data_IF_076711212532
#
_entry.id   IF_076711212532
#
_cell.length_a   1.000
_cell.length_b   1.000
_cell.length_c   1.000
_cell.angle_alpha   90.00
_cell.angle_beta   90.00
_cell.angle_gamma   90.00
#
_symmetry.space_group_name_H-M   'P 1'
#
loop_
_entity.id
_entity.type
_entity.pdbx_description
1 polymer ?
2 polymer ?
#
# COMPACT_ATOMS: atom_id res chain seq x y z
N UNK A 8 24.44 -9.11 20.44
CA UNK A 8 23.07 -8.65 20.57
C UNK A 8 22.32 -8.81 19.25
N UNK A 9 21.21 -9.56 19.30
CA UNK A 9 20.39 -9.81 18.13
C UNK A 9 19.01 -9.17 18.29
N UNK A 10 18.54 -8.50 17.23
CA UNK A 10 17.25 -7.83 17.25
C UNK A 10 16.12 -8.80 16.98
N UNK A 11 14.98 -8.57 17.61
CA UNK A 11 13.80 -9.41 17.42
C UNK A 11 13.21 -9.21 16.03
N UNK A 12 12.75 -10.29 15.39
CA UNK A 12 12.18 -10.17 14.05
C UNK A 12 10.78 -9.56 14.06
N UNK A 13 10.35 -9.04 12.91
CA UNK A 13 8.98 -8.59 12.73
C UNK A 13 8.21 -9.67 12.00
N UNK A 14 6.96 -9.92 12.41
CA UNK A 14 6.15 -10.95 11.79
C UNK A 14 4.69 -10.52 11.68
N UNK A 15 4.10 -10.77 10.53
CA UNK A 15 2.72 -10.40 10.27
C UNK A 15 2.12 -11.28 9.18
N UNK A 16 0.88 -11.00 8.82
CA UNK A 16 0.19 -11.71 7.74
C UNK A 16 -0.62 -10.73 6.90
N UNK A 17 -1.01 -11.16 5.71
CA UNK A 17 -1.90 -10.38 4.86
C UNK A 17 -2.92 -11.30 4.19
N UNK A 18 -4.15 -10.81 4.00
CA UNK A 18 -5.29 -11.66 3.67
C UNK A 18 -5.27 -12.30 2.27
N UNK A 19 -4.49 -11.77 1.33
CA UNK A 19 -4.60 -12.26 -0.04
C UNK A 19 -3.60 -13.36 -0.30
N UNK A 20 -4.09 -14.59 -0.31
CA UNK A 20 -3.29 -15.76 -0.64
C UNK A 20 -3.26 -16.01 -2.14
N UNK A 21 -4.37 -15.72 -2.81
CA UNK A 21 -4.54 -16.05 -4.22
C UNK A 21 -3.60 -15.21 -5.09
N UNK A 22 -3.55 -13.91 -4.80
CA UNK A 22 -2.66 -13.01 -5.54
C UNK A 22 -1.21 -13.41 -5.34
N UNK A 23 -0.89 -13.93 -4.16
CA UNK A 23 0.46 -14.34 -3.85
C UNK A 23 0.87 -15.55 -4.69
N UNK A 24 0.10 -16.64 -4.59
CA UNK A 24 0.42 -17.87 -5.31
C UNK A 24 0.43 -17.66 -6.82
N UNK A 25 -0.46 -16.80 -7.29
CA UNK A 25 -0.56 -16.49 -8.71
C UNK A 25 0.75 -15.89 -9.21
N UNK A 26 1.33 -14.98 -8.43
CA UNK A 26 2.54 -14.27 -8.83
C UNK A 26 3.80 -15.11 -8.63
N UNK A 27 3.77 -16.00 -7.64
CA UNK A 27 4.93 -16.86 -7.38
C UNK A 27 5.12 -17.88 -8.50
N UNK A 28 4.02 -18.50 -8.92
CA UNK A 28 4.05 -19.40 -10.07
C UNK A 28 4.53 -18.65 -11.32
N UNK A 29 4.20 -17.37 -11.37
CA UNK A 29 4.58 -16.50 -12.47
C UNK A 29 6.10 -16.39 -12.61
N UNK A 30 6.77 -16.07 -11.50
CA UNK A 30 8.17 -15.66 -11.52
C UNK A 30 9.16 -16.79 -11.86
N UNK A 31 9.11 -17.88 -11.10
CA UNK A 31 10.11 -18.94 -11.23
C UNK A 31 9.53 -20.27 -10.78
N UNK A 32 10.40 -21.28 -10.66
CA UNK A 32 10.00 -22.54 -10.04
C UNK A 32 9.45 -22.19 -8.67
N UNK A 33 10.34 -21.81 -7.75
CA UNK A 33 9.97 -21.04 -6.56
C UNK A 33 8.84 -21.66 -5.74
N UNK A 34 8.67 -22.97 -5.90
CA UNK A 34 7.68 -23.71 -5.14
C UNK A 34 8.31 -25.00 -4.65
N UNK A 35 8.39 -25.14 -3.33
CA UNK A 35 9.00 -26.30 -2.71
C UNK A 35 7.93 -27.34 -2.39
N UNK A 36 8.07 -28.52 -2.96
CA UNK A 36 7.21 -29.64 -2.61
C UNK A 36 7.89 -30.41 -1.50
N UNK A 37 7.31 -30.35 -0.30
CA UNK A 37 7.90 -30.97 0.88
C UNK A 37 7.28 -32.34 1.09
N UNK A 38 8.11 -33.38 0.96
CA UNK A 38 7.64 -34.75 1.06
C UNK A 38 7.15 -35.09 2.46
N UNK A 39 6.62 -36.31 2.60
CA UNK A 39 6.11 -36.77 3.88
C UNK A 39 7.26 -36.86 4.88
N UNK A 40 7.10 -36.21 6.03
CA UNK A 40 8.09 -36.26 7.08
C UNK A 40 9.37 -35.49 6.77
N UNK A 41 9.45 -34.90 5.59
CA UNK A 41 10.65 -34.20 5.16
C UNK A 41 10.77 -32.81 5.76
N UNK A 42 12.00 -32.32 5.86
CA UNK A 42 12.27 -30.95 6.29
C UNK A 42 13.17 -30.25 5.29
N UNK A 43 12.64 -29.23 4.65
CA UNK A 43 13.42 -28.45 3.69
C UNK A 43 14.00 -27.22 4.38
N UNK A 44 15.24 -26.90 4.04
CA UNK A 44 15.92 -25.73 4.59
C UNK A 44 16.49 -24.88 3.47
N UNK A 45 15.98 -23.66 3.34
CA UNK A 45 16.44 -22.74 2.31
C UNK A 45 17.50 -21.82 2.91
N UNK A 46 18.68 -21.81 2.29
CA UNK A 46 19.81 -21.03 2.78
C UNK A 46 19.87 -19.69 2.09
N UNK A 47 19.69 -18.62 2.86
CA UNK A 47 19.77 -17.26 2.33
C UNK A 47 20.97 -16.54 2.95
N UNK A 48 22.03 -16.31 2.16
CA UNK A 48 23.19 -15.62 2.71
C UNK A 48 22.96 -14.12 2.90
N UNK A 49 23.63 -13.52 3.87
CA UNK A 49 23.49 -12.09 4.12
C UNK A 49 24.28 -11.28 3.09
N UNK A 50 23.79 -10.08 2.80
CA UNK A 50 24.42 -9.18 1.85
C UNK A 50 25.14 -8.05 2.58
N UNK A 51 26.37 -7.77 2.14
CA UNK A 51 27.20 -6.73 2.77
C UNK A 51 26.48 -5.39 2.73
N UNK A 52 25.94 -5.03 1.57
CA UNK A 52 25.23 -3.77 1.41
C UNK A 52 23.91 -3.83 2.17
N UNK A 53 23.29 -5.01 2.22
CA UNK A 53 21.98 -5.18 2.82
C UNK A 53 21.97 -5.08 4.34
N UNK A 54 21.01 -4.33 4.87
CA UNK A 54 20.68 -4.36 6.30
C UNK A 54 19.67 -5.46 6.67
N UNK A 55 18.65 -5.63 5.82
CA UNK A 55 17.45 -6.37 6.17
C UNK A 55 17.13 -7.56 5.26
N UNK A 56 16.51 -8.58 5.85
CA UNK A 56 15.93 -9.71 5.13
C UNK A 56 14.41 -9.71 5.27
N UNK A 57 13.73 -10.01 4.17
CA UNK A 57 12.27 -10.13 4.16
C UNK A 57 11.87 -11.47 3.57
N UNK A 58 10.97 -12.18 4.25
CA UNK A 58 10.48 -13.47 3.77
C UNK A 58 8.97 -13.49 3.69
N UNK A 59 8.46 -14.24 2.72
CA UNK A 59 7.02 -14.47 2.57
C UNK A 59 6.83 -15.92 2.18
N UNK A 60 5.82 -16.56 2.74
CA UNK A 60 5.52 -17.94 2.38
C UNK A 60 4.05 -18.29 2.56
N UNK A 61 3.58 -19.24 1.76
CA UNK A 61 2.22 -19.73 1.82
C UNK A 61 2.17 -21.17 1.33
N UNK A 62 1.08 -21.87 1.67
CA UNK A 62 0.92 -23.26 1.29
C UNK A 62 -0.44 -23.43 0.64
N UNK A 63 -0.67 -24.58 0.00
CA UNK A 63 -1.94 -24.78 -0.68
C UNK A 63 -3.02 -25.31 0.27
N UNK A 64 -2.96 -26.59 0.62
CA UNK A 64 -4.05 -27.21 1.39
C UNK A 64 -3.87 -27.41 2.90
N UNK A 65 -2.69 -27.13 3.45
CA UNK A 65 -2.41 -27.49 4.84
C UNK A 65 -1.36 -26.57 5.44
N UNK A 66 -1.24 -26.62 6.77
CA UNK A 66 -0.22 -25.86 7.45
C UNK A 66 1.14 -26.50 7.21
N UNK A 67 2.19 -25.86 7.73
CA UNK A 67 3.53 -26.44 7.70
C UNK A 67 4.34 -25.80 8.82
N UNK A 68 5.38 -26.49 9.27
CA UNK A 68 6.27 -25.93 10.27
C UNK A 68 7.12 -24.85 9.65
N UNK A 69 7.27 -23.74 10.35
CA UNK A 69 8.16 -22.68 9.88
C UNK A 69 8.90 -21.98 11.02
N UNK A 70 10.17 -21.72 10.78
CA UNK A 70 11.02 -20.99 11.72
C UNK A 70 12.23 -20.47 10.98
N UNK A 71 13.04 -19.66 11.66
CA UNK A 71 14.21 -19.06 11.05
C UNK A 71 15.41 -19.10 12.00
N UNK A 72 16.52 -19.64 11.53
CA UNK A 72 17.77 -19.65 12.28
C UNK A 72 18.83 -18.83 11.55
N UNK A 73 19.73 -18.22 12.31
CA UNK A 73 20.83 -17.46 11.74
C UNK A 73 22.17 -18.14 12.03
N UNK A 74 22.89 -18.47 10.97
CA UNK A 74 24.20 -19.13 11.08
C UNK A 74 25.32 -18.12 10.87
N UNK A 75 26.28 -18.09 11.80
CA UNK A 75 27.34 -17.09 11.79
C UNK A 75 28.53 -17.49 10.91
N UNK A 76 29.51 -16.60 10.84
CA UNK A 76 30.72 -16.82 10.05
C UNK A 76 31.94 -16.32 10.81
N UNK A 114 30.10 -24.06 14.30
CA UNK A 114 28.95 -23.45 13.63
C UNK A 114 27.82 -23.10 14.60
N UNK A 115 27.82 -21.87 15.10
CA UNK A 115 26.80 -21.43 16.04
C UNK A 115 25.51 -21.10 15.32
N UNK A 116 24.39 -21.35 16.00
CA UNK A 116 23.07 -21.06 15.46
C UNK A 116 22.21 -20.33 16.47
N UNK A 117 21.79 -19.11 16.10
CA UNK A 117 20.84 -18.35 16.90
C UNK A 117 19.44 -18.56 16.34
N UNK A 118 18.47 -18.62 17.24
CA UNK A 118 17.08 -18.84 16.85
C UNK A 118 16.37 -17.51 16.66
N UNK A 119 16.06 -17.18 15.40
CA UNK A 119 15.38 -15.95 15.07
C UNK A 119 13.89 -16.16 15.27
N UNK A 120 13.33 -17.06 14.48
CA UNK A 120 11.93 -17.45 14.62
C UNK A 120 11.85 -18.91 15.03
N UNK A 121 11.30 -19.20 16.22
CA UNK A 121 11.20 -20.62 16.61
C UNK A 121 10.30 -21.38 15.66
N UNK A 122 10.59 -22.66 15.43
CA UNK A 122 9.80 -23.43 14.48
C UNK A 122 8.50 -23.87 15.14
N UNK A 123 7.39 -23.40 14.58
CA UNK A 123 6.06 -23.79 15.02
C UNK A 123 5.21 -24.06 13.79
N UNK A 124 3.97 -24.50 14.00
CA UNK A 124 3.05 -24.76 12.91
C UNK A 124 2.16 -23.56 12.66
N UNK A 125 2.35 -22.91 11.52
CA UNK A 125 1.56 -21.76 11.11
C UNK A 125 0.62 -22.19 9.99
N UNK A 126 -0.59 -21.63 9.95
CA UNK A 126 -1.51 -21.97 8.87
C UNK A 126 -1.30 -20.98 7.73
N UNK A 127 -0.62 -21.44 6.69
CA UNK A 127 -0.34 -20.61 5.53
C UNK A 127 -1.30 -20.89 4.38
N UNK A 128 -2.17 -21.88 4.58
CA UNK A 128 -3.14 -22.23 3.56
C UNK A 128 -4.30 -21.24 3.58
N UNK A 129 -4.53 -20.65 4.73
CA UNK A 129 -5.57 -19.63 4.88
C UNK A 129 -5.11 -18.26 4.40
N UNK A 130 -3.85 -17.93 4.68
CA UNK A 130 -3.33 -16.60 4.38
C UNK A 130 -1.80 -16.60 4.24
N UNK A 131 -1.26 -15.54 3.64
CA UNK A 131 0.17 -15.41 3.44
C UNK A 131 0.88 -14.97 4.72
N UNK A 132 1.90 -15.72 5.12
CA UNK A 132 2.71 -15.36 6.27
C UNK A 132 3.97 -14.62 5.82
N UNK A 133 4.26 -13.51 6.47
CA UNK A 133 5.41 -12.68 6.13
C UNK A 133 6.17 -12.27 7.39
N UNK A 134 7.40 -11.81 7.20
CA UNK A 134 8.22 -11.36 8.30
C UNK A 134 9.50 -10.70 7.82
N UNK A 135 10.23 -10.10 8.75
CA UNK A 135 11.50 -9.45 8.42
C UNK A 135 12.45 -9.49 9.61
N UNK A 136 13.75 -9.40 9.32
CA UNK A 136 14.76 -9.37 10.36
C UNK A 136 15.99 -8.56 9.94
N UNK A 137 16.57 -7.85 10.90
CA UNK A 137 17.79 -7.09 10.68
C UNK A 137 19.01 -8.00 10.82
N UNK A 138 20.04 -7.75 10.01
CA UNK A 138 21.25 -8.54 10.06
C UNK A 138 21.99 -8.44 11.40
N UNK A 139 22.19 -9.58 12.08
CA UNK A 139 23.05 -9.56 13.27
C UNK A 139 24.51 -9.35 12.91
N UNK A 140 24.85 -9.61 11.64
CA UNK A 140 26.21 -9.50 11.17
C UNK A 140 26.42 -10.40 9.96
N UNK A 141 27.68 -10.64 9.61
CA UNK A 141 28.00 -11.51 8.48
C UNK A 141 27.64 -12.95 8.83
N UNK A 142 26.80 -13.56 7.99
CA UNK A 142 26.33 -14.91 8.24
C UNK A 142 25.37 -15.40 7.17
N UNK A 143 24.60 -16.43 7.51
CA UNK A 143 23.62 -17.02 6.59
C UNK A 143 22.32 -17.32 7.32
N UNK A 144 21.21 -16.92 6.71
CA UNK A 144 19.88 -17.22 7.24
C UNK A 144 19.42 -18.59 6.80
N UNK A 145 18.82 -19.33 7.73
CA UNK A 145 18.27 -20.65 7.44
C UNK A 145 16.75 -20.63 7.58
N UNK A 146 16.06 -20.74 6.46
CA UNK A 146 14.60 -20.77 6.46
C UNK A 146 14.11 -22.21 6.51
N UNK A 147 13.50 -22.57 7.62
CA UNK A 147 13.06 -23.95 7.84
C UNK A 147 11.61 -24.16 7.43
N UNK A 148 11.38 -25.14 6.57
CA UNK A 148 10.04 -25.64 6.29
C UNK A 148 9.96 -27.09 6.77
N UNK A 149 9.22 -27.31 7.85
CA UNK A 149 9.23 -28.59 8.55
C UNK A 149 7.90 -29.34 8.42
N UNK A 150 7.91 -30.40 7.62
CA UNK A 150 6.73 -31.25 7.41
C UNK A 150 6.77 -32.53 8.26
N UNK A 151 7.77 -32.64 9.14
CA UNK A 151 8.06 -33.88 9.88
C UNK A 151 6.83 -34.56 10.48
N UNK A 152 5.97 -33.76 11.11
CA UNK A 152 4.79 -34.28 11.79
C UNK A 152 3.77 -34.90 10.84
N UNK A 153 3.94 -34.68 9.54
CA UNK A 153 2.96 -35.13 8.55
C UNK A 153 3.31 -36.50 7.99
N UNK A 154 2.49 -37.48 8.34
CA UNK A 154 2.68 -38.85 7.87
C UNK A 154 2.29 -39.04 6.40
N UNK A 155 1.05 -38.68 6.07
CA UNK A 155 0.50 -38.98 4.75
C UNK A 155 0.47 -37.83 3.74
N UNK A 156 0.87 -36.63 4.15
CA UNK A 156 0.63 -35.43 3.34
C UNK A 156 1.88 -34.65 2.98
N UNK A 157 2.11 -34.50 1.68
CA UNK A 157 3.12 -33.59 1.16
C UNK A 157 2.60 -32.15 1.19
N UNK A 158 3.50 -31.19 1.23
CA UNK A 158 3.12 -29.77 1.30
C UNK A 158 3.79 -28.96 0.18
N UNK A 159 2.96 -28.26 -0.59
CA UNK A 159 3.46 -27.36 -1.62
C UNK A 159 3.65 -25.97 -1.02
N UNK A 160 4.91 -25.52 -0.98
CA UNK A 160 5.27 -24.26 -0.35
C UNK A 160 5.59 -23.18 -1.37
N UNK A 161 4.73 -22.17 -1.46
CA UNK A 161 5.02 -20.97 -2.24
C UNK A 161 5.75 -19.98 -1.36
N UNK A 162 6.97 -19.58 -1.76
CA UNK A 162 7.77 -18.65 -0.95
C UNK A 162 8.47 -17.61 -1.80
N UNK A 163 8.88 -16.53 -1.14
CA UNK A 163 9.57 -15.42 -1.80
C UNK A 163 10.50 -14.74 -0.82
N UNK A 164 11.60 -14.18 -1.31
CA UNK A 164 12.61 -13.54 -0.46
C UNK A 164 13.11 -12.22 -1.05
N UNK A 165 13.31 -11.25 -0.17
CA UNK A 165 13.84 -9.94 -0.55
C UNK A 165 14.95 -9.51 0.42
N UNK A 166 15.71 -8.50 0.04
CA UNK A 166 16.64 -7.85 0.95
C UNK A 166 16.81 -6.38 0.57
N UNK A 167 17.06 -5.54 1.56
CA UNK A 167 17.09 -4.09 1.35
C UNK A 167 18.46 -3.60 0.89
N UNK A 168 18.59 -2.28 0.76
CA UNK A 168 19.83 -1.64 0.32
C UNK A 168 20.23 -2.12 -1.07
N UNK B 7 15.30 6.47 1.45
CA UNK B 7 14.41 5.47 2.04
C UNK B 7 15.15 4.49 2.95
N UNK B 8 15.11 4.75 4.25
CA UNK B 8 15.82 3.91 5.22
C UNK B 8 15.21 2.49 5.27
N UNK B 9 16.05 1.49 5.56
CA UNK B 9 15.56 0.10 5.61
C UNK B 9 14.44 -0.12 6.62
N UNK B 10 14.59 0.42 7.83
CA UNK B 10 13.60 0.24 8.87
C UNK B 10 12.27 0.91 8.51
N UNK B 11 12.34 1.90 7.62
CA UNK B 11 11.14 2.57 7.14
C UNK B 11 10.42 1.70 6.11
N UNK B 12 11.19 1.01 5.28
CA UNK B 12 10.64 0.10 4.29
C UNK B 12 9.95 -1.07 4.99
N UNK B 13 10.55 -1.53 6.08
CA UNK B 13 9.99 -2.63 6.85
C UNK B 13 8.68 -2.26 7.51
N UNK B 14 8.64 -1.07 8.11
CA UNK B 14 7.42 -0.59 8.76
C UNK B 14 6.32 -0.38 7.74
N UNK B 15 6.70 -0.04 6.52
CA UNK B 15 5.75 0.16 5.43
C UNK B 15 5.11 -1.17 5.02
N UNK B 16 5.96 -2.15 4.74
CA UNK B 16 5.48 -3.47 4.32
C UNK B 16 4.70 -4.16 5.44
N UNK B 17 5.09 -3.88 6.69
CA UNK B 17 4.44 -4.50 7.83
C UNK B 17 3.05 -3.89 8.06
N UNK B 18 2.96 -2.57 7.95
CA UNK B 18 1.70 -1.87 8.18
C UNK B 18 0.71 -2.06 7.04
N UNK B 19 1.17 -1.86 5.82
CA UNK B 19 0.37 -2.09 4.61
C UNK B 19 1.10 -3.07 3.70
N UNK B 20 0.45 -4.17 3.38
CA UNK B 20 1.09 -5.22 2.59
C UNK B 20 0.15 -5.77 1.52
N UNK B 21 0.60 -5.69 0.28
CA UNK B 21 -0.11 -6.26 -0.84
C UNK B 21 0.87 -6.46 -2.00
N UNK B 22 0.48 -7.24 -3.00
CA UNK B 22 1.32 -7.43 -4.17
C UNK B 22 1.63 -6.09 -4.82
N UNK B 23 0.69 -5.16 -4.73
CA UNK B 23 0.87 -3.83 -5.31
C UNK B 23 2.00 -3.07 -4.60
N UNK B 24 2.04 -3.18 -3.28
CA UNK B 24 3.07 -2.51 -2.50
C UNK B 24 4.42 -3.21 -2.67
N UNK B 25 4.38 -4.54 -2.74
CA UNK B 25 5.59 -5.33 -2.96
C UNK B 25 6.23 -4.94 -4.29
N UNK B 26 5.39 -4.76 -5.31
CA UNK B 26 5.89 -4.41 -6.64
C UNK B 26 6.40 -2.97 -6.68
N UNK B 27 5.73 -2.08 -5.96
CA UNK B 27 6.16 -0.68 -5.90
C UNK B 27 7.53 -0.56 -5.27
N UNK B 28 7.71 -1.22 -4.12
CA UNK B 28 9.00 -1.23 -3.44
C UNK B 28 10.07 -1.83 -4.35
N UNK B 29 9.70 -2.87 -5.09
CA UNK B 29 10.60 -3.52 -6.02
C UNK B 29 11.04 -2.55 -7.12
N UNK B 30 10.06 -1.89 -7.73
CA UNK B 30 10.30 -0.96 -8.82
C UNK B 30 11.12 0.24 -8.35
N UNK B 31 10.94 0.62 -7.09
CA UNK B 31 11.66 1.76 -6.53
C UNK B 31 13.04 1.35 -6.04
N UNK B 32 13.35 0.05 -6.17
CA UNK B 32 14.64 -0.46 -5.74
C UNK B 32 14.77 -0.59 -4.23
N UNK B 33 13.66 -0.36 -3.53
CA UNK B 33 13.66 -0.42 -2.08
C UNK B 33 13.90 -1.84 -1.57
N UNK B 34 13.50 -2.82 -2.38
CA UNK B 34 13.76 -4.23 -2.07
C UNK B 34 14.22 -4.97 -3.32
N UNK B 35 15.27 -5.78 -3.16
CA UNK B 35 15.84 -6.53 -4.27
C UNK B 35 15.47 -8.00 -4.15
N UNK B 36 14.89 -8.57 -5.22
CA UNK B 36 14.56 -10.01 -5.16
C UNK B 36 15.82 -10.86 -5.05
N UNK B 37 15.72 -12.00 -4.36
CA UNK B 37 16.87 -12.82 -4.08
C UNK B 37 16.58 -14.31 -4.27
N UNK B 38 17.36 -14.95 -5.14
CA UNK B 38 17.28 -16.39 -5.34
C UNK B 38 18.18 -17.09 -4.34
N UNK B 39 17.64 -18.06 -3.57
CA UNK B 39 18.50 -18.74 -2.58
C UNK B 39 19.57 -19.59 -3.24
N UNK B 40 20.74 -19.67 -2.60
CA UNK B 40 21.87 -20.40 -3.17
C UNK B 40 21.66 -21.91 -3.14
N UNK B 41 21.24 -22.43 -2.00
CA UNK B 41 21.05 -23.86 -1.81
C UNK B 41 19.73 -24.19 -1.13
N UNK B 42 19.22 -25.39 -1.40
CA UNK B 42 18.05 -25.92 -0.73
C UNK B 42 18.35 -27.32 -0.19
N UNK B 43 18.38 -27.45 1.13
CA UNK B 43 18.66 -28.72 1.78
C UNK B 43 17.38 -29.50 2.03
N UNK B 44 17.46 -30.81 1.90
CA UNK B 44 16.34 -31.70 2.18
C UNK B 44 16.80 -32.80 3.15
N UNK B 45 15.85 -33.40 3.87
CA UNK B 45 16.18 -34.37 4.90
C UNK B 45 14.90 -34.95 5.53
N UNK B 46 15.01 -36.10 6.16
CA UNK B 46 13.90 -36.75 6.86
C UNK B 46 14.23 -36.95 8.33
N UNK C 9 3.31 26.72 -12.91
CA UNK C 9 2.25 25.82 -12.45
C UNK C 9 2.45 24.42 -13.01
N UNK C 10 2.75 23.48 -12.13
CA UNK C 10 2.97 22.09 -12.53
C UNK C 10 1.67 21.40 -12.89
N UNK C 11 1.77 20.32 -13.65
CA UNK C 11 0.60 19.54 -14.03
C UNK C 11 0.16 18.65 -12.88
N UNK C 12 -1.16 18.55 -12.64
CA UNK C 12 -1.66 17.67 -11.57
C UNK C 12 -1.66 16.20 -11.97
N UNK C 13 -1.54 15.31 -10.99
CA UNK C 13 -1.70 13.89 -11.22
C UNK C 13 -3.13 13.50 -10.89
N UNK C 14 -3.70 12.60 -11.68
CA UNK C 14 -5.07 12.14 -11.46
C UNK C 14 -5.20 10.64 -11.72
N UNK C 15 -5.83 9.94 -10.77
CA UNK C 15 -6.01 8.51 -10.88
C UNK C 15 -7.33 8.08 -10.26
N UNK C 16 -7.54 6.77 -10.18
CA UNK C 16 -8.74 6.21 -9.57
C UNK C 16 -8.41 4.91 -8.84
N UNK C 17 -9.28 4.53 -7.91
CA UNK C 17 -9.18 3.22 -7.28
C UNK C 17 -10.55 2.57 -7.25
N UNK C 18 -10.59 1.24 -7.38
CA UNK C 18 -11.85 0.52 -7.64
C UNK C 18 -12.84 0.49 -6.48
N UNK C 19 -12.39 0.65 -5.23
CA UNK C 19 -13.29 0.42 -4.12
C UNK C 19 -13.97 1.71 -3.70
N UNK C 20 -15.23 1.84 -4.10
CA UNK C 20 -16.05 3.00 -3.76
C UNK C 20 -16.70 2.82 -2.40
N UNK C 21 -17.06 1.58 -2.09
CA UNK C 21 -17.73 1.25 -0.83
C UNK C 21 -16.86 1.58 0.37
N UNK C 22 -15.63 1.09 0.35
CA UNK C 22 -14.69 1.30 1.45
C UNK C 22 -14.47 2.79 1.70
N UNK C 23 -14.41 3.56 0.61
CA UNK C 23 -14.19 4.99 0.70
C UNK C 23 -15.33 5.68 1.43
N UNK C 24 -16.55 5.39 1.01
CA UNK C 24 -17.73 5.99 1.59
C UNK C 24 -17.93 5.59 3.05
N UNK C 25 -17.59 4.34 3.37
CA UNK C 25 -17.72 3.83 4.73
C UNK C 25 -16.72 4.51 5.66
N UNK C 26 -15.48 4.65 5.20
CA UNK C 26 -14.44 5.31 5.99
C UNK C 26 -14.79 6.77 6.19
N UNK C 27 -15.55 7.30 5.23
CA UNK C 27 -15.93 8.71 5.21
C UNK C 27 -16.98 9.02 6.27
N UNK C 28 -17.80 8.04 6.59
CA UNK C 28 -18.97 8.22 7.44
C UNK C 28 -18.61 8.74 8.84
N UNK C 29 -17.34 8.69 9.19
CA UNK C 29 -16.87 9.17 10.49
C UNK C 29 -16.74 10.70 10.56
N UNK C 30 -16.13 11.29 9.54
CA UNK C 30 -15.75 12.70 9.57
C UNK C 30 -16.93 13.66 9.49
N UNK C 31 -16.71 14.89 9.95
CA UNK C 31 -17.80 15.84 10.18
C UNK C 31 -18.51 16.34 8.91
N UNK C 32 -17.80 17.00 8.00
CA UNK C 32 -18.37 17.31 6.70
C UNK C 32 -17.57 16.62 5.61
N UNK C 33 -18.08 15.47 5.17
CA UNK C 33 -17.56 14.81 3.98
C UNK C 33 -18.50 14.87 2.78
N UNK C 34 -19.70 15.41 2.99
CA UNK C 34 -20.78 15.21 2.03
C UNK C 34 -21.45 16.51 1.61
N UNK C 35 -21.48 16.72 0.30
CA UNK C 35 -22.15 17.88 -0.30
C UNK C 35 -23.39 17.42 -1.05
N UNK C 36 -24.50 18.12 -0.82
CA UNK C 36 -25.69 17.94 -1.62
C UNK C 36 -25.66 18.97 -2.73
N UNK C 37 -25.50 18.52 -3.97
CA UNK C 37 -25.48 19.41 -5.11
C UNK C 37 -26.84 19.44 -5.77
N UNK C 38 -27.50 20.59 -5.69
CA UNK C 38 -28.83 20.75 -6.25
C UNK C 38 -28.79 20.67 -7.76
N UNK C 39 -29.90 20.30 -8.36
CA UNK C 39 -30.02 20.25 -9.81
C UNK C 39 -29.67 21.62 -10.39
N UNK C 40 -28.71 21.65 -11.30
CA UNK C 40 -28.27 22.88 -11.94
C UNK C 40 -27.24 23.66 -11.13
N UNK C 41 -27.02 23.27 -9.88
CA UNK C 41 -26.08 23.98 -9.01
C UNK C 41 -24.62 23.65 -9.31
N UNK C 42 -23.75 24.55 -8.91
CA UNK C 42 -22.31 24.30 -8.93
C UNK C 42 -21.72 24.64 -7.57
N UNK C 43 -21.21 23.62 -6.87
CA UNK C 43 -20.60 23.82 -5.57
C UNK C 43 -19.09 23.98 -5.72
N UNK C 44 -18.52 24.93 -5.00
CA UNK C 44 -17.10 25.21 -5.08
C UNK C 44 -16.48 25.18 -3.69
N UNK C 45 -15.50 24.29 -3.51
CA UNK C 45 -14.82 24.13 -2.23
C UNK C 45 -13.46 24.81 -2.26
N UNK C 46 -13.30 25.83 -1.42
CA UNK C 46 -12.07 26.60 -1.39
C UNK C 46 -11.04 26.01 -0.44
N UNK C 47 -9.90 25.61 -0.99
CA UNK C 47 -8.80 25.04 -0.19
C UNK C 47 -7.56 25.93 -0.24
N UNK C 48 -7.22 26.61 0.86
CA UNK C 48 -6.00 27.41 0.93
C UNK C 48 -4.71 26.59 0.84
N UNK C 49 -3.65 27.24 0.34
CA UNK C 49 -2.31 26.66 0.30
C UNK C 49 -1.71 26.67 1.71
N UNK C 50 -0.67 25.87 1.94
CA UNK C 50 -0.08 25.73 3.27
C UNK C 50 1.40 26.11 3.31
N UNK C 51 2.25 25.22 2.79
CA UNK C 51 3.70 25.40 2.86
C UNK C 51 4.36 25.14 1.51
N UNK C 52 5.61 25.56 1.38
CA UNK C 52 6.33 25.44 0.11
C UNK C 52 6.54 23.98 -0.27
N UNK C 53 6.38 23.68 -1.56
CA UNK C 53 6.59 22.34 -2.06
C UNK C 53 5.56 21.35 -1.54
N UNK C 54 4.48 21.87 -0.96
CA UNK C 54 3.44 21.02 -0.40
C UNK C 54 2.53 20.49 -1.50
N UNK C 55 2.08 19.25 -1.33
CA UNK C 55 1.17 18.60 -2.27
C UNK C 55 -0.26 18.65 -1.76
N UNK C 56 -1.17 19.15 -2.59
CA UNK C 56 -2.59 19.05 -2.30
C UNK C 56 -3.08 17.68 -2.75
N UNK C 57 -4.02 17.11 -2.00
CA UNK C 57 -4.63 15.84 -2.35
C UNK C 57 -6.14 15.93 -2.25
N UNK C 58 -6.83 15.47 -3.29
CA UNK C 58 -8.29 15.43 -3.29
C UNK C 58 -8.79 14.06 -3.69
N UNK C 59 -9.94 13.70 -3.13
CA UNK C 59 -10.63 12.46 -3.47
C UNK C 59 -12.12 12.76 -3.49
N UNK C 60 -12.84 12.18 -4.44
CA UNK C 60 -14.28 12.35 -4.47
C UNK C 60 -15.00 11.21 -5.17
N UNK C 61 -16.26 11.02 -4.78
CA UNK C 61 -17.12 10.01 -5.38
C UNK C 61 -18.58 10.43 -5.19
N UNK C 62 -19.47 9.84 -5.98
CA UNK C 62 -20.90 10.17 -5.93
C UNK C 62 -21.70 8.88 -5.87
N UNK C 63 -22.99 8.97 -5.56
CA UNK C 63 -23.79 7.78 -5.35
C UNK C 63 -24.33 7.18 -6.64
N UNK C 64 -25.38 7.77 -7.20
CA UNK C 64 -26.06 7.17 -8.34
C UNK C 64 -25.73 7.73 -9.73
N UNK C 65 -24.99 8.84 -9.80
CA UNK C 65 -24.81 9.55 -11.07
C UNK C 65 -23.49 10.30 -11.11
N UNK C 66 -23.08 10.69 -12.31
CA UNK C 66 -21.83 11.41 -12.50
C UNK C 66 -21.96 12.87 -12.10
N UNK C 67 -20.86 13.60 -12.18
CA UNK C 67 -20.87 15.04 -11.94
C UNK C 67 -19.62 15.64 -12.59
N UNK C 68 -19.66 16.95 -12.87
CA UNK C 68 -18.51 17.64 -13.39
C UNK C 68 -17.47 17.90 -12.31
N UNK C 69 -16.19 17.77 -12.65
CA UNK C 69 -15.11 18.10 -11.72
C UNK C 69 -13.94 18.78 -12.41
N UNK C 70 -13.37 19.77 -11.74
CA UNK C 70 -12.21 20.48 -12.23
C UNK C 70 -11.61 21.28 -11.09
N UNK C 71 -10.43 21.86 -11.33
CA UNK C 71 -9.71 22.59 -10.29
C UNK C 71 -9.12 23.89 -10.82
N UNK C 72 -9.33 24.98 -10.08
CA UNK C 72 -8.77 26.28 -10.41
C UNK C 72 -7.92 26.78 -9.24
N UNK C 73 -7.00 27.69 -9.53
CA UNK C 73 -6.12 28.25 -8.52
C UNK C 73 -6.17 29.77 -8.49
N UNK C 74 -6.55 30.32 -7.34
CA UNK C 74 -6.61 31.77 -7.13
C UNK C 74 -5.37 32.23 -6.38
N UNK C 75 -4.71 33.27 -6.88
CA UNK C 75 -3.50 33.78 -6.27
C UNK C 75 -3.78 34.75 -5.13
N UNK C 76 -2.72 35.24 -4.49
CA UNK C 76 -2.84 36.18 -3.39
C UNK C 76 -1.93 37.39 -3.63
N UNK C 116 -6.46 33.92 -12.19
CA UNK C 116 -7.10 32.62 -12.00
C UNK C 116 -6.64 31.64 -13.08
N UNK C 117 -5.85 30.65 -12.67
CA UNK C 117 -5.30 29.68 -13.60
C UNK C 117 -6.06 28.35 -13.55
N UNK C 118 -6.15 27.70 -14.70
CA UNK C 118 -6.83 26.40 -14.80
C UNK C 118 -5.87 25.25 -14.51
N UNK C 119 -6.14 24.51 -13.44
CA UNK C 119 -5.36 23.33 -13.10
C UNK C 119 -5.94 22.13 -13.83
N UNK C 120 -7.18 21.77 -13.47
CA UNK C 120 -7.90 20.70 -14.12
C UNK C 120 -9.14 21.25 -14.83
N UNK C 121 -9.23 21.11 -16.16
CA UNK C 121 -10.45 21.60 -16.81
C UNK C 121 -11.68 20.85 -16.30
N UNK C 122 -12.82 21.53 -16.25
CA UNK C 122 -14.04 20.92 -15.71
C UNK C 122 -14.66 19.99 -16.75
N UNK C 123 -14.74 18.71 -16.39
CA UNK C 123 -15.31 17.69 -17.25
C UNK C 123 -16.13 16.71 -16.42
N UNK C 124 -17.06 16.02 -17.07
CA UNK C 124 -17.86 15.01 -16.39
C UNK C 124 -17.09 13.70 -16.27
N UNK C 125 -16.93 13.25 -15.03
CA UNK C 125 -16.27 11.98 -14.72
C UNK C 125 -17.29 11.08 -14.05
N UNK C 126 -17.09 9.77 -14.09
CA UNK C 126 -18.03 8.86 -13.44
C UNK C 126 -17.47 8.48 -12.08
N UNK C 127 -18.03 9.08 -11.04
CA UNK C 127 -17.58 8.83 -9.67
C UNK C 127 -18.49 7.83 -8.97
N UNK C 128 -19.56 7.42 -9.65
CA UNK C 128 -20.47 6.42 -9.11
C UNK C 128 -19.92 5.02 -9.32
N UNK C 129 -19.13 4.87 -10.38
CA UNK C 129 -18.49 3.59 -10.67
C UNK C 129 -17.22 3.40 -9.85
N UNK C 130 -16.44 4.47 -9.73
CA UNK C 130 -15.12 4.41 -9.09
C UNK C 130 -14.84 5.62 -8.22
N UNK C 131 -13.79 5.53 -7.40
CA UNK C 131 -13.29 6.66 -6.64
C UNK C 131 -12.31 7.45 -7.48
N UNK C 132 -12.54 8.76 -7.59
CA UNK C 132 -11.62 9.65 -8.32
C UNK C 132 -10.73 10.39 -7.34
N UNK C 133 -9.43 10.37 -7.61
CA UNK C 133 -8.45 11.04 -6.78
C UNK C 133 -7.44 11.79 -7.64
N UNK C 134 -6.77 12.77 -7.04
CA UNK C 134 -5.76 13.53 -7.75
C UNK C 134 -4.85 14.28 -6.80
N UNK C 135 -3.84 14.96 -7.36
CA UNK C 135 -2.90 15.72 -6.56
C UNK C 135 -2.29 16.87 -7.37
N UNK C 136 -1.77 17.87 -6.67
CA UNK C 136 -1.06 18.95 -7.32
C UNK C 136 0.02 19.53 -6.40
N UNK C 137 1.16 19.87 -6.99
CA UNK C 137 2.26 20.48 -6.24
C UNK C 137 1.99 21.96 -6.01
N UNK C 138 2.58 22.51 -4.94
CA UNK C 138 2.33 23.89 -4.55
C UNK C 138 2.88 24.89 -5.58
N UNK C 139 1.99 25.61 -6.29
CA UNK C 139 2.43 26.62 -7.27
C UNK C 139 2.93 27.92 -6.63
N UNK C 140 2.39 28.25 -5.46
CA UNK C 140 2.66 29.53 -4.82
C UNK C 140 1.53 29.88 -3.88
N UNK C 141 1.66 30.99 -3.16
CA UNK C 141 0.63 31.42 -2.22
C UNK C 141 -0.67 31.71 -2.96
N UNK C 142 -1.77 31.15 -2.46
CA UNK C 142 -3.05 31.28 -3.12
C UNK C 142 -4.13 30.42 -2.49
N UNK C 143 -5.17 30.14 -3.28
CA UNK C 143 -6.29 29.31 -2.83
C UNK C 143 -6.75 28.41 -3.97
N UNK C 144 -6.98 27.13 -3.66
CA UNK C 144 -7.51 26.19 -4.63
C UNK C 144 -9.03 26.24 -4.66
N UNK C 145 -9.59 26.14 -5.86
CA UNK C 145 -11.03 26.04 -6.04
C UNK C 145 -11.40 24.69 -6.63
N UNK C 146 -12.05 23.85 -5.83
CA UNK C 146 -12.52 22.56 -6.30
C UNK C 146 -13.95 22.69 -6.79
N UNK C 147 -14.14 22.53 -8.09
CA UNK C 147 -15.45 22.72 -8.71
C UNK C 147 -16.22 21.41 -8.83
N UNK C 148 -17.43 21.39 -8.28
CA UNK C 148 -18.36 20.30 -8.53
C UNK C 148 -19.53 20.86 -9.30
N UNK C 149 -19.62 20.49 -10.57
CA UNK C 149 -20.52 21.16 -11.51
C UNK C 149 -21.67 20.25 -11.94
N UNK C 150 -22.86 20.54 -11.44
CA UNK C 150 -24.08 19.82 -11.84
C UNK C 150 -24.91 20.58 -12.88
N UNK C 151 -24.39 21.71 -13.35
CA UNK C 151 -25.14 22.64 -14.22
C UNK C 151 -25.88 21.95 -15.37
N UNK C 152 -25.24 20.97 -15.98
CA UNK C 152 -25.81 20.29 -17.13
C UNK C 152 -27.10 19.54 -16.78
N UNK C 153 -27.20 19.08 -15.55
CA UNK C 153 -28.36 18.28 -15.12
C UNK C 153 -29.33 19.11 -14.28
N UNK C 154 -30.48 19.43 -14.87
CA UNK C 154 -31.55 20.11 -14.16
C UNK C 154 -32.62 19.14 -13.66
N UNK C 155 -32.49 17.87 -14.04
CA UNK C 155 -33.45 16.85 -13.62
C UNK C 155 -33.00 15.98 -12.44
N UNK C 156 -31.76 16.13 -12.00
CA UNK C 156 -31.21 15.24 -10.97
C UNK C 156 -30.24 15.92 -10.01
N UNK C 157 -30.44 15.64 -8.71
CA UNK C 157 -29.52 16.04 -7.66
C UNK C 157 -28.35 15.07 -7.56
N UNK C 158 -27.23 15.54 -7.01
CA UNK C 158 -26.05 14.71 -6.82
C UNK C 158 -25.52 14.79 -5.39
N UNK C 159 -25.24 13.62 -4.80
CA UNK C 159 -24.60 13.54 -3.49
C UNK C 159 -23.09 13.33 -3.68
N UNK C 160 -22.30 14.30 -3.21
CA UNK C 160 -20.85 14.27 -3.42
C UNK C 160 -20.09 13.96 -2.14
N UNK C 161 -19.48 12.79 -2.10
CA UNK C 161 -18.60 12.41 -1.00
C UNK C 161 -17.17 12.76 -1.36
N UNK C 162 -16.50 13.54 -0.50
CA UNK C 162 -15.13 13.99 -0.82
C UNK C 162 -14.23 14.06 0.41
N UNK C 163 -12.93 14.12 0.16
CA UNK C 163 -11.92 14.18 1.22
C UNK C 163 -10.69 14.95 0.73
N UNK C 164 -10.00 15.62 1.64
CA UNK C 164 -8.86 16.46 1.28
C UNK C 164 -7.70 16.33 2.27
N UNK C 165 -6.47 16.36 1.74
CA UNK C 165 -5.26 16.32 2.55
C UNK C 165 -4.24 17.35 2.10
N UNK C 166 -3.24 17.61 2.93
CA UNK C 166 -2.10 18.42 2.54
C UNK C 166 -0.82 17.88 3.20
N UNK C 167 0.33 18.35 2.73
CA UNK C 167 1.63 17.78 3.10
C UNK C 167 2.54 18.82 3.74
N UNK C 168 3.64 18.35 4.31
CA UNK C 168 4.59 19.15 5.11
C UNK C 168 3.98 19.49 6.45
N UNK D 7 10.72 11.95 4.87
CA UNK D 7 9.80 11.66 3.76
C UNK D 7 9.44 12.93 2.98
N UNK D 8 9.94 13.03 1.74
CA UNK D 8 9.69 14.20 0.91
C UNK D 8 8.24 14.25 0.45
N UNK D 9 7.75 15.45 0.09
CA UNK D 9 6.36 15.58 -0.39
C UNK D 9 6.08 14.77 -1.66
N UNK D 10 6.97 14.84 -2.64
CA UNK D 10 6.78 14.15 -3.91
C UNK D 10 6.86 12.63 -3.73
N UNK D 11 7.58 12.20 -2.70
CA UNK D 11 7.66 10.78 -2.39
C UNK D 11 6.31 10.26 -1.92
N UNK D 12 5.59 11.10 -1.17
CA UNK D 12 4.26 10.77 -0.70
C UNK D 12 3.28 10.75 -1.88
N UNK D 13 3.51 11.65 -2.82
CA UNK D 13 2.68 11.72 -4.02
C UNK D 13 2.76 10.47 -4.86
N UNK D 14 3.99 10.06 -5.19
CA UNK D 14 4.21 8.87 -5.99
C UNK D 14 3.63 7.64 -5.30
N UNK D 15 3.75 7.59 -3.98
CA UNK D 15 3.22 6.47 -3.21
C UNK D 15 1.72 6.36 -3.37
N UNK D 16 1.00 7.45 -3.07
CA UNK D 16 -0.45 7.44 -3.16
C UNK D 16 -0.92 7.25 -4.59
N UNK D 17 -0.15 7.76 -5.55
CA UNK D 17 -0.51 7.64 -6.95
C UNK D 17 -0.31 6.20 -7.46
N UNK D 18 0.80 5.58 -7.08
CA UNK D 18 1.14 4.24 -7.55
C UNK D 18 0.34 3.17 -6.81
N UNK D 19 0.25 3.30 -5.49
CA UNK D 19 -0.52 2.37 -4.67
C UNK D 19 -1.49 3.15 -3.80
N UNK D 20 -2.79 2.94 -4.04
CA UNK D 20 -3.81 3.72 -3.35
C UNK D 20 -4.88 2.81 -2.76
N UNK D 21 -5.10 2.96 -1.46
CA UNK D 21 -6.13 2.23 -0.76
C UNK D 21 -6.48 2.97 0.52
N UNK D 22 -7.60 2.62 1.13
CA UNK D 22 -7.96 3.19 2.42
C UNK D 22 -6.86 2.90 3.44
N UNK D 23 -6.25 1.72 3.31
CA UNK D 23 -5.20 1.29 4.22
C UNK D 23 -3.96 2.19 4.11
N UNK D 24 -3.54 2.47 2.88
CA UNK D 24 -2.39 3.32 2.63
C UNK D 24 -2.70 4.76 3.05
N UNK D 25 -3.93 5.20 2.77
CA UNK D 25 -4.37 6.52 3.18
C UNK D 25 -4.29 6.66 4.70
N UNK D 26 -4.76 5.64 5.41
CA UNK D 26 -4.77 5.66 6.86
C UNK D 26 -3.35 5.59 7.42
N UNK D 27 -2.49 4.82 6.77
CA UNK D 27 -1.11 4.69 7.23
C UNK D 27 -0.36 6.00 7.10
N UNK D 28 -0.53 6.67 5.95
CA UNK D 28 0.10 7.97 5.73
C UNK D 28 -0.41 9.00 6.73
N UNK D 29 -1.69 8.88 7.08
CA UNK D 29 -2.32 9.77 8.05
C UNK D 29 -1.67 9.62 9.42
N UNK D 30 -1.54 8.37 9.86
CA UNK D 30 -0.96 8.05 11.16
C UNK D 30 0.50 8.49 11.26
N UNK D 31 1.21 8.39 10.14
CA UNK D 31 2.63 8.71 10.11
C UNK D 31 2.87 10.22 9.95
N UNK D 32 1.77 10.97 9.83
CA UNK D 32 1.85 12.42 9.70
C UNK D 32 2.32 12.87 8.34
N UNK D 33 2.25 11.97 7.36
CA UNK D 33 2.68 12.28 6.01
C UNK D 33 1.62 13.07 5.27
N UNK D 34 0.36 12.85 5.63
CA UNK D 34 -0.75 13.64 5.10
C UNK D 34 -1.62 14.14 6.26
N UNK D 35 -1.96 15.41 6.22
CA UNK D 35 -2.78 16.03 7.25
C UNK D 35 -4.19 16.27 6.72
N UNK D 36 -5.22 15.78 7.42
CA UNK D 36 -6.58 16.03 6.94
C UNK D 36 -6.92 17.51 6.97
N UNK D 37 -7.78 17.95 6.05
CA UNK D 37 -8.09 19.36 5.90
C UNK D 37 -9.59 19.61 5.78
N UNK D 38 -10.09 20.53 6.58
CA UNK D 38 -11.47 20.98 6.49
C UNK D 38 -11.53 22.22 5.60
N UNK D 39 -12.45 22.24 4.62
CA UNK D 39 -12.49 23.40 3.73
C UNK D 39 -13.03 24.66 4.41
N UNK D 40 -12.43 25.80 4.10
CA UNK D 40 -12.82 27.06 4.71
C UNK D 40 -14.20 27.47 4.27
N UNK D 41 -14.40 27.49 2.96
CA UNK D 41 -15.66 27.95 2.37
C UNK D 41 -16.32 26.88 1.52
N UNK D 42 -17.65 26.83 1.62
CA UNK D 42 -18.45 26.10 0.65
C UNK D 42 -19.26 27.12 -0.13
N UNK D 43 -18.86 27.36 -1.38
CA UNK D 43 -19.59 28.26 -2.25
C UNK D 43 -20.60 27.48 -3.05
N UNK D 44 -21.81 27.99 -3.10
CA UNK D 44 -22.88 27.37 -3.86
C UNK D 44 -23.49 28.38 -4.83
N UNK D 45 -23.40 28.04 -6.12
CA UNK D 45 -23.92 28.89 -7.18
C UNK D 45 -25.25 28.35 -7.70
N UNK D 46 -26.30 29.13 -7.51
CA UNK D 46 -27.66 28.71 -7.81
C UNK D 46 -28.03 28.74 -9.30
N UNK D 47 -29.11 28.02 -9.62
CA UNK D 47 -29.80 28.02 -10.91
C UNK D 47 -29.36 26.84 -11.77
#
# INVERSE_FOLDING_TARGET
GAMESLPVIAAPSMWTRPQIKDFKEKIQQDADSVITVGRGEVVTVRVPTHEEGSYLFWEFATDNYDIGFGVYFEWTDSPNTAVSVHVSESSDDDEEEEENIGCEEKAKKNANKPLLDEIVPVYRRDCHEEVYAGSHQYPGRGVYLLKFDNSYSLWRSKSVYYRVYYTR
GSGSGKPAPDAIGDLLASVDSEEVRQYCREQGWIIPETPTNVERHLNR
GAMESLPVIAAPSMWTRPQIKDFKEKIQQDADSVITVGRGEVVTVRVPTHEEGSYLFWEFATDNYDIGFGVYFEWTDSPNTAVSVHVSESSDDDEEEEENIGCEEKAKKNANKPLLDEIVPVYRRDCHEEVYAGSHQYPGRGVYLLKFDNSYSLWRSKSVYYRVYYTR
GSGSGKPAPDAIGDLLASVDSEEVRQYCREQGWIIPETPTNVERHLNR
#
